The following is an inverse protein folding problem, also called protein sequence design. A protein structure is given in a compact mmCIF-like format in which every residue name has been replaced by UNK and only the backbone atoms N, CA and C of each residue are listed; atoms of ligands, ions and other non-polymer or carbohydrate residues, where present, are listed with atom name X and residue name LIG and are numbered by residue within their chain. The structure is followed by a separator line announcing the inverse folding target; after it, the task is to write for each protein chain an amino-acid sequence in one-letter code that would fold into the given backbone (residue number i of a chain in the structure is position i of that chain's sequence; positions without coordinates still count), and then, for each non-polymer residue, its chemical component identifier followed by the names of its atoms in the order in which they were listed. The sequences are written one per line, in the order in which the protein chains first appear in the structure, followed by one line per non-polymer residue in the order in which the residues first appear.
data_IF_382598652118
#
_entry.id   IF_382598652118
#
_cell.length_a   1.000
_cell.length_b   1.000
_cell.length_c   1.000
_cell.angle_alpha   90.00
_cell.angle_beta   90.00
_cell.angle_gamma   90.00
#
_symmetry.space_group_name_H-M   'P 1'
#
loop_
_entity.id
_entity.type
_entity.pdbx_description
1 polymer ?
#
# COMPACT_ATOMS: atom_id res chain seq x y z
N UNK A 1 -8.56 -1.84 23.01
CA UNK A 1 -7.57 -0.89 22.19
C UNK A 1 -8.28 -0.44 20.71
N UNK A 2 -7.99 0.73 20.86
CA UNK A 2 -8.10 1.19 19.61
C UNK A 2 -6.65 1.42 18.77
N UNK A 3 -6.79 1.25 17.51
CA UNK A 3 -5.85 0.28 16.39
C UNK A 3 -5.86 1.76 15.79
N UNK A 4 -5.19 2.45 15.53
CA UNK A 4 -4.43 3.51 14.63
C UNK A 4 -4.68 2.25 13.54
N UNK A 5 -4.76 3.18 12.15
CA UNK A 5 -4.55 2.62 10.69
C UNK A 5 -3.00 2.16 10.34
N UNK A 6 -2.41 2.96 11.38
CA UNK A 6 -1.40 3.24 10.43
C UNK A 6 -0.54 2.17 11.74
N UNK A 7 -0.50 1.39 12.41
CA UNK A 7 0.17 0.67 13.28
C UNK A 7 -0.09 -0.90 12.96
N UNK A 8 -0.37 -1.35 11.59
CA UNK A 8 -0.25 -2.36 11.24
C UNK A 8 0.88 -2.33 9.78
N UNK A 9 1.10 -1.16 9.40
CA UNK A 9 2.00 -1.87 7.94
C UNK A 9 3.65 -1.63 8.97
N UNK A 10 4.47 -2.86 8.01
CA UNK A 10 5.82 -2.47 7.81
C UNK A 10 6.45 -1.08 7.93
N UNK A 11 7.64 -0.75 7.66
CA UNK A 11 8.50 0.34 7.40
C UNK A 11 8.12 0.68 6.13
N UNK A 12 7.88 0.11 5.15
CA UNK A 12 7.74 0.77 3.81
C UNK A 12 6.53 1.32 3.33
N UNK A 13 4.95 0.48 4.30
CA UNK A 13 3.81 0.63 4.18
C UNK A 13 3.37 1.93 4.93
N UNK A 14 3.96 2.02 6.64
CA UNK A 14 4.04 3.05 7.21
C UNK A 14 4.64 4.38 6.43
N UNK A 15 6.02 4.54 6.25
CA UNK A 15 6.07 5.87 5.11
C UNK A 15 5.38 6.52 4.09
N UNK A 16 4.68 4.97 3.14
CA UNK A 16 3.96 5.74 2.47
C UNK A 16 2.40 6.13 2.38
N UNK A 17 2.29 5.67 4.08
CA UNK A 17 0.87 5.95 4.26
C UNK A 17 0.67 7.43 4.73
N UNK A 18 1.82 7.65 5.80
CA UNK A 18 2.39 8.93 6.23
C UNK A 18 2.42 9.88 5.10
N UNK A 19 2.79 9.31 4.11
CA UNK A 19 3.57 10.46 2.95
C UNK A 19 1.94 10.89 2.13
N UNK A 20 0.83 9.71 1.88
CA UNK A 20 -0.12 10.16 0.81
C UNK A 20 -1.64 10.59 1.74
N UNK A 21 -1.44 9.99 2.93
CA UNK A 21 -3.01 10.57 3.77
C UNK A 21 -2.88 11.64 4.06
N UNK A 22 -3.88 12.40 3.80
CA UNK A 22 -4.40 14.30 3.60
C UNK A 22 -5.74 14.06 5.23
N UNK A 23 -5.90 15.02 5.87
CA UNK A 23 -7.16 15.02 6.67
C UNK A 23 -8.31 15.48 5.92
N UNK A 24 -8.30 15.71 4.54
CA UNK A 24 -9.09 16.19 3.81
C UNK A 24 -9.76 15.17 3.05
N UNK A 25 -8.84 13.57 3.14
CA UNK A 25 -9.48 12.57 1.96
C UNK A 25 -10.65 11.84 2.50
N UNK A 26 -11.38 11.57 1.78
CA UNK A 26 -12.54 11.02 1.17
C UNK A 26 -12.21 9.36 1.71
N UNK A 27 -13.39 8.86 2.49
CA UNK A 27 -13.49 7.47 2.84
C UNK A 27 -12.88 6.51 1.92
N UNK A 28 -13.13 6.95 0.82
CA UNK A 28 -12.78 6.15 -0.10
C UNK A 28 -11.52 6.35 -0.90
N UNK A 29 -10.93 7.61 -0.95
CA UNK A 29 -9.48 7.63 -1.34
C UNK A 29 -8.70 6.97 -0.25
N UNK A 30 -8.80 7.14 1.04
CA UNK A 30 -8.31 6.81 2.21
C UNK A 30 -8.13 5.25 2.19
N UNK A 31 -9.32 4.48 1.40
CA UNK A 31 -9.46 2.95 1.85
C UNK A 31 -8.25 2.63 0.88
N UNK A 32 -8.32 3.59 -0.40
CA UNK A 32 -7.16 3.18 -1.54
C UNK A 32 -5.70 3.45 -0.85
N UNK A 33 -5.58 4.37 -0.46
CA UNK A 33 -4.01 4.54 0.23
C UNK A 33 -3.85 3.69 1.47
N UNK A 34 -4.94 2.87 2.31
CA UNK A 34 -4.19 1.90 2.86
C UNK A 34 -3.82 0.70 2.07
N UNK A 35 -4.77 0.55 1.18
CA UNK A 35 -4.56 -0.75 0.37
C UNK A 35 -3.03 -0.55 -0.97
N UNK A 36 -2.48 0.70 -0.80
CA UNK A 36 -1.47 0.76 -1.60
C UNK A 36 -0.24 0.80 -0.38
N UNK A 37 -0.45 1.12 0.58
CA UNK A 37 0.57 0.73 1.82
C UNK A 37 0.86 -0.68 2.08
N UNK A 38 -0.69 -1.53 1.99
CA UNK A 38 -0.22 -2.86 1.91
C UNK A 38 0.53 -3.42 1.05
N UNK A 39 0.44 -3.13 -0.45
CA UNK A 39 0.56 -3.54 -1.82
C UNK A 39 2.24 -3.56 -1.61
N UNK A 40 2.72 -2.27 -1.01
CA UNK A 40 4.32 -1.54 -0.83
C UNK A 40 4.78 -2.28 0.45
N UNK A 41 4.02 -3.26 1.45
CA UNK A 41 4.72 -3.99 2.86
C UNK A 41 4.82 -5.60 1.64
N UNK A 42 3.47 -5.65 0.72
CA UNK A 42 4.12 -7.14 -0.26
C UNK A 42 5.33 -6.75 -1.07
N UNK A 43 5.44 -5.62 -1.70
CA UNK A 43 6.32 -5.57 -2.69
C UNK A 43 7.97 -5.70 -2.21
N UNK A 44 8.12 -5.26 -0.91
CA UNK A 44 8.99 -5.16 0.22
C UNK A 44 9.37 -6.59 0.53
N UNK A 45 8.66 -7.59 0.71
CA UNK A 45 8.96 -9.23 1.07
C UNK A 45 9.08 -9.58 -0.13
N UNK A 46 8.41 -9.94 -1.64
CA UNK A 46 8.72 -10.21 -2.37
C UNK A 46 10.20 -10.10 -3.05
N UNK A 47 10.71 -8.68 -2.95
CA UNK A 47 12.09 -8.18 -2.96
C UNK A 47 12.88 -8.61 -2.20
N UNK A 48 12.63 -8.91 -0.97
CA UNK A 48 13.70 -9.99 -0.65
C UNK A 48 13.50 -11.66 -0.84
N UNK A 49 12.49 -11.93 -1.30
CA UNK A 49 12.89 -13.36 -1.92
C UNK A 49 13.54 -13.45 -2.70
N UNK A 50 12.89 -12.82 -3.66
CA UNK A 50 14.05 -12.53 -5.27
C UNK A 50 15.50 -12.74 -5.26
N UNK A 51 15.44 -11.22 -4.53
CA UNK A 51 17.82 -11.07 -4.21
C UNK A 51 18.00 -12.05 -3.77
N UNK A 52 17.35 -13.05 -2.84
CA UNK A 52 17.64 -14.15 -2.27
C UNK A 52 18.00 -14.18 -1.00
N UNK A 53 17.76 -13.28 -0.22
CA UNK A 53 18.46 -12.75 1.06
C UNK A 53 17.03 -13.55 1.93
N UNK A 54 16.30 -14.15 1.44
CA UNK A 54 15.32 -14.72 2.49
C UNK A 54 15.47 -16.26 1.52
N UNK A 55 15.02 -17.33 2.04
CA UNK A 55 14.99 -18.82 1.22
C UNK A 55 13.18 -18.67 1.09
N UNK A 56 12.59 -18.28 1.90
CA UNK A 56 11.18 -18.77 2.34
C UNK A 56 10.26 -17.80 2.70
N UNK A 57 8.93 -17.44 2.05
CA UNK A 57 7.99 -15.96 2.30
C UNK A 57 7.33 -15.97 3.56
N UNK A 58 7.42 -17.18 4.66
CA UNK A 58 6.79 -17.42 6.00
C UNK A 58 7.01 -18.81 6.26
N UNK A 59 7.52 -19.23 7.81
CA UNK A 59 7.69 -20.14 8.07
C UNK A 59 6.39 -20.28 8.98
N UNK A 60 6.06 -21.48 9.42
CA UNK A 60 4.34 -22.01 10.33
C UNK A 60 5.17 -23.30 11.00
N UNK A 61 4.84 -23.05 12.35
CA UNK A 61 5.45 -23.90 13.53
C UNK A 61 3.91 -24.60 13.53
N UNK A 62 4.08 -25.73 13.66
CA UNK A 62 2.77 -26.33 13.96
C UNK A 62 3.17 -26.57 15.87
N UNK A 63 1.92 -25.86 16.84
CA UNK A 63 2.27 -26.62 18.38
C UNK A 63 2.87 -28.16 18.21
N UNK A 64 3.71 -28.40 18.76
CA UNK A 64 4.03 -29.90 19.19
C UNK A 64 5.06 -30.47 18.70
N UNK A 65 5.25 -31.86 18.00
CA UNK A 65 6.44 -32.87 17.89
C UNK A 65 6.32 -32.92 15.72
N UNK A 66 4.92 -32.18 15.90
CA UNK A 66 4.92 -31.70 14.14
C UNK A 66 5.19 -30.97 13.41
N UNK A 67 6.94 -30.92 13.24
CA UNK A 67 7.47 -30.11 12.39
C UNK A 67 7.39 -28.97 11.74
N UNK A 68 8.39 -28.12 11.01
CA UNK A 68 7.83 -26.75 10.58
C UNK A 68 7.69 -26.99 8.68
N UNK A 69 6.68 -26.31 9.08
CA UNK A 69 5.77 -26.09 7.30
C UNK A 69 6.42 -24.78 6.96
N UNK A 70 7.51 -24.77 5.93
CA UNK A 70 8.15 -23.68 4.96
C UNK A 70 7.10 -23.48 3.49
N UNK A 71 6.80 -22.20 3.44
CA UNK A 71 5.77 -21.88 2.66
C UNK A 71 7.05 -21.37 1.21
N UNK A 72 7.79 -22.04 0.15
CA UNK A 72 8.28 -21.79 -0.96
C UNK A 72 7.57 -20.64 -1.93
N UNK A 73 7.79 -19.53 -2.72
CA UNK A 73 7.19 -19.01 -3.57
C UNK A 73 8.17 -19.10 -5.12
N UNK A 74 7.44 -20.54 -5.70
CA UNK A 74 8.10 -21.00 -7.35
C UNK A 74 8.04 -19.61 -8.15
N UNK A 75 6.86 -18.91 -7.67
CA UNK A 75 6.32 -17.83 -8.40
C UNK A 75 6.55 -16.23 -8.50
N UNK A 76 7.59 -15.94 -7.41
CA UNK A 76 7.69 -14.58 -6.79
C UNK A 76 7.85 -13.69 -7.45
N UNK A 77 8.60 -13.60 -8.66
CA UNK A 77 9.10 -13.05 -9.53
C UNK A 77 7.52 -12.42 -10.68
N UNK A 78 7.15 -13.33 -10.72
CA UNK A 78 5.88 -13.39 -11.67
C UNK A 78 4.82 -12.36 -10.79
N UNK A 79 4.31 -12.60 -9.56
CA UNK A 79 3.98 -11.79 -8.36
C UNK A 79 3.90 -10.89 -8.11
N UNK A 80 5.84 -10.44 -7.94
CA UNK A 80 5.93 -9.09 -8.01
C UNK A 80 5.80 -8.25 -8.98
N UNK A 81 5.90 -8.57 -10.31
CA UNK A 81 5.39 -7.86 -11.41
C UNK A 81 4.10 -7.67 -11.55
N UNK A 82 2.94 -8.35 -11.42
CA UNK A 82 1.60 -7.95 -11.25
C UNK A 82 1.07 -7.45 -10.27
N UNK A 83 1.64 -7.37 -8.66
CA UNK A 83 1.34 -6.65 -7.66
C UNK A 83 2.51 -4.96 -7.67
N UNK A 84 3.09 -4.87 -8.67
CA UNK A 84 3.95 -3.57 -9.07
C UNK A 84 3.04 -2.57 -10.10
N UNK A 85 2.22 -3.98 -11.00
CA UNK A 85 1.23 -3.26 -12.15
C UNK A 85 -0.22 -2.78 -11.18
N UNK A 86 -0.77 -3.11 -10.01
CA UNK A 86 -2.00 -2.92 -9.30
C UNK A 86 -0.83 -1.66 -8.43
N UNK A 87 0.27 -1.80 -7.77
CA UNK A 87 0.65 -0.80 -7.10
C UNK A 87 0.57 0.52 -7.76
N UNK A 88 1.02 0.77 -9.56
CA UNK A 88 1.08 1.97 -9.72
C UNK A 88 -0.11 2.36 -9.83
N UNK A 89 -1.41 1.55 -10.48
CA UNK A 89 -2.59 2.09 -10.69
C UNK A 89 -3.46 2.46 -9.15
N UNK A 90 -3.32 1.76 -8.09
CA UNK A 90 -3.30 2.67 -7.04
C UNK A 90 -2.87 3.71 -6.61
N UNK A 91 -1.81 4.23 -6.92
CA UNK A 91 -0.47 5.04 -6.97
C UNK A 91 -1.76 6.56 -7.76
N UNK A 92 -1.68 6.17 -9.06
CA UNK A 92 -2.47 7.01 -10.11
C UNK A 92 -3.61 7.25 -9.84
N UNK A 93 -4.36 6.59 -9.08
CA UNK A 93 -6.00 7.00 -8.66
C UNK A 93 -6.14 7.63 -7.82
N UNK A 94 -5.36 7.47 -6.60
CA UNK A 94 -5.10 8.50 -5.39
C UNK A 94 -4.77 9.78 -5.78
N UNK A 95 -3.53 9.52 -6.97
CA UNK A 95 -3.34 11.69 -6.96
C UNK A 95 -4.27 11.91 -7.58
N UNK A 96 -4.86 11.27 -8.90
CA UNK A 96 -6.28 12.06 -9.41
C UNK A 96 -7.65 12.13 -8.31
N UNK A 97 -7.86 11.34 -7.66
CA UNK A 97 -8.70 12.02 -6.39
C UNK A 97 -8.41 13.33 -5.69
N UNK A 98 -6.89 12.91 -5.33
CA UNK A 98 -6.32 13.62 -4.56
C UNK A 98 -6.13 15.29 -5.32
N UNK A 99 -6.09 15.23 -6.61
CA UNK A 99 -5.88 15.95 -7.40
C UNK A 99 -7.38 17.30 -7.98
N UNK A 100 -8.10 16.15 -8.02
CA UNK A 100 -9.36 17.17 -8.06
C UNK A 100 -9.87 17.44 -6.66
N UNK A 101 -10.09 17.10 -5.61
CA UNK A 101 -10.04 17.72 -4.42
C UNK A 101 -9.91 19.40 -4.09
N UNK A 102 -8.73 19.60 -4.92
CA UNK A 102 -8.13 20.92 -4.83
C UNK A 102 -8.26 22.10 -5.52
N UNK A 103 -9.14 21.38 -6.59
CA UNK A 103 -9.94 22.07 -7.70
C UNK A 103 -11.25 22.92 -7.41
N UNK A 104 -11.59 23.27 -5.60
CA UNK A 104 -13.36 23.67 -5.81
C UNK A 104 -12.96 24.74 -4.58
N UNK A 105 -12.25 25.72 -4.73
CA UNK A 105 -11.35 26.87 -3.64
C UNK A 105 -11.08 27.62 -4.16
N UNK A 106 -10.95 27.72 -6.03
CA UNK A 106 -10.48 29.17 -6.78
C UNK A 106 -11.92 30.03 -6.42
N UNK A 107 -11.65 30.82 -5.93
CA UNK A 107 -12.43 32.13 -6.05
C UNK A 107 -12.97 32.50 -7.41
N UNK A 108 -13.84 32.33 -8.16
CA UNK A 108 -14.86 33.08 -9.52
C UNK A 108 -14.46 34.33 -9.80
N UNK A 109 -12.97 34.80 -10.11
CA UNK A 109 -12.26 35.81 -10.58
C UNK A 109 -12.92 36.45 -11.63
N UNK A 110 -14.28 36.37 -11.80
CA UNK A 110 -15.52 36.29 -13.15
C UNK A 110 -16.12 37.32 -12.59
N UNK A 111 -16.36 37.47 -11.17
CA UNK A 111 -17.96 37.63 -10.61
C UNK A 111 -18.19 39.13 -10.33
N UNK A 112 -17.41 39.76 -10.90
CA UNK A 112 -17.18 41.37 -11.23
C UNK A 112 -17.06 41.91 -12.73
N UNK A 113 -17.23 41.44 -13.40
CA UNK A 113 -17.47 41.85 -14.74
C UNK A 113 -18.82 41.51 -16.01
N UNK A 114 -19.81 41.85 -15.27
CA UNK A 114 -21.03 42.56 -16.18
C UNK A 114 -21.94 43.43 -15.44
#
# INVERSE_FOLDING_TARGET
MSWSEGDEFNEGGKALFGSLCRESDSAATRALIVEAARAKDRLDRLHLVVRGDVDSWTRVFRSGDAGELVLKLDTAVSEQRQLATVFRQLLNEIRERQGEDVGDDEPDGLAGLS
#
